data_IF_694926130720
#
_entry.id   IF_694926130720
#
_cell.length_a   1.000
_cell.length_b   1.000
_cell.length_c   1.000
_cell.angle_alpha   90.00
_cell.angle_beta   90.00
_cell.angle_gamma   90.00
#
_symmetry.space_group_name_H-M   'P 1'
#
loop_
_entity.id
_entity.type
_entity.pdbx_description
1 polymer ?
#
# COMPACT_ATOMS: atom_id res chain seq x y z
N UNK A 1 11.21 -3.80 -6.86
CA UNK A 1 10.48 -4.67 -6.26
C UNK A 1 8.93 -5.69 -7.05
N UNK A 2 7.88 -4.56 -7.39
CA UNK A 2 6.90 -5.18 -7.87
C UNK A 2 7.09 -5.58 -9.21
N UNK A 3 7.84 -5.44 -10.15
CA UNK A 3 8.43 -6.13 -11.14
C UNK A 3 8.48 -7.48 -11.31
N UNK A 4 9.56 -7.82 -9.78
CA UNK A 4 10.21 -8.73 -9.66
C UNK A 4 9.30 -9.86 -9.04
N UNK A 5 8.35 -9.68 -8.39
CA UNK A 5 7.40 -9.91 -7.51
C UNK A 5 6.35 -11.20 -9.02
N UNK A 6 6.32 -9.82 -9.67
CA UNK A 6 5.33 -10.51 -11.08
C UNK A 6 3.79 -10.89 -10.18
N UNK A 7 3.72 -12.12 -10.19
CA UNK A 7 2.41 -12.60 -9.75
C UNK A 7 1.73 -13.35 -8.68
N UNK A 8 2.99 -13.43 -8.15
CA UNK A 8 2.81 -14.06 -7.10
C UNK A 8 2.36 -13.83 -5.73
N UNK A 9 1.89 -12.16 -5.85
CA UNK A 9 1.31 -11.80 -4.31
C UNK A 9 -0.14 -11.99 -5.06
N UNK A 10 -0.35 -12.09 -5.81
CA UNK A 10 -2.10 -12.22 -6.36
C UNK A 10 -2.55 -10.68 -6.91
N UNK A 11 -2.22 -10.22 -7.46
CA UNK A 11 -2.84 -8.85 -7.70
C UNK A 11 -4.30 -8.90 -7.77
N UNK A 12 -5.26 -7.74 -7.68
CA UNK A 12 -4.30 -6.63 -7.63
C UNK A 12 -3.81 -5.94 -6.11
N UNK A 13 -2.94 -5.60 -5.82
CA UNK A 13 -2.04 -5.12 -4.02
C UNK A 13 -2.12 -4.14 -3.91
N UNK A 14 -2.02 -4.11 -2.20
CA UNK A 14 -1.40 -2.97 -1.79
C UNK A 14 0.02 -2.81 -1.38
N UNK A 15 0.62 -1.57 -2.05
CA UNK A 15 2.06 -1.46 -1.95
C UNK A 15 2.31 -0.51 -0.93
N UNK A 16 2.53 -0.96 0.03
CA UNK A 16 3.35 0.08 1.50
C UNK A 16 4.97 0.01 1.41
N UNK A 17 5.55 1.57 1.62
CA UNK A 17 6.96 1.45 1.68
C UNK A 17 7.04 2.43 2.83
N UNK A 18 7.86 2.17 3.64
CA UNK A 18 9.16 2.45 4.36
C UNK A 18 10.33 2.89 4.41
N UNK A 19 10.69 4.39 4.50
CA UNK A 19 11.46 5.04 4.18
C UNK A 19 12.34 5.41 5.18
N UNK A 20 13.83 4.89 5.69
CA UNK A 20 14.58 5.96 7.00
C UNK A 20 14.12 5.14 8.03
N UNK A 21 14.49 5.47 8.92
CA UNK A 21 14.72 4.95 9.99
C UNK A 21 15.56 3.98 10.83
N UNK A 22 15.70 2.86 10.96
CA UNK A 22 16.50 1.94 11.17
C UNK A 22 15.93 0.63 10.27
N UNK A 23 16.48 -0.57 9.85
CA UNK A 23 15.88 -1.16 9.29
C UNK A 23 14.60 -2.19 9.64
N UNK A 24 14.55 -2.55 11.04
CA UNK A 24 13.41 -3.13 11.34
C UNK A 24 12.34 -1.81 11.44
N UNK A 25 12.22 -0.65 12.03
CA UNK A 25 11.58 0.21 12.11
C UNK A 25 11.13 1.18 10.02
N UNK A 26 11.53 0.99 9.04
CA UNK A 26 11.58 1.03 7.55
C UNK A 26 10.60 -0.28 7.45
N UNK A 27 10.83 -1.64 7.57
CA UNK A 27 9.97 -2.79 7.80
C UNK A 27 8.50 -2.31 8.01
N UNK A 28 8.61 -2.31 9.25
CA UNK A 28 7.41 -2.26 10.04
C UNK A 28 6.46 -0.64 9.76
N UNK A 29 7.45 -0.05 9.06
CA UNK A 29 6.43 1.41 8.25
C UNK A 29 5.74 0.64 7.27
N UNK A 30 6.58 0.08 6.42
CA UNK A 30 5.75 -0.57 5.06
C UNK A 30 4.72 -1.43 5.67
N UNK A 31 5.14 -2.39 6.59
CA UNK A 31 3.98 -3.32 6.63
C UNK A 31 2.63 -2.42 7.16
N UNK A 32 3.11 -1.34 8.19
CA UNK A 32 1.43 -0.50 8.62
C UNK A 32 1.24 -0.02 7.47
N UNK A 33 1.68 0.67 6.22
CA UNK A 33 0.97 1.25 5.25
C UNK A 33 0.34 0.40 4.45
N UNK A 34 0.41 -0.90 4.51
CA UNK A 34 -0.58 -1.70 3.35
C UNK A 34 -1.67 -1.80 3.86
N UNK A 35 -2.20 -1.07 5.05
CA UNK A 35 -3.46 -1.24 6.07
C UNK A 35 -4.34 0.06 5.69
N UNK A 36 -3.42 1.25 5.74
CA UNK A 36 -3.81 2.47 5.61
C UNK A 36 -5.09 2.47 4.13
N UNK A 37 -6.03 3.09 4.98
CA UNK A 37 -7.60 3.02 4.28
C UNK A 37 -7.33 3.66 3.10
N UNK A 38 -8.51 2.88 1.81
CA UNK A 38 -7.87 3.54 0.47
C UNK A 38 -8.12 4.94 0.56
N UNK A 39 -8.02 5.58 -0.65
CA UNK A 39 -8.70 7.04 -0.91
C UNK A 39 -8.04 8.20 0.13
N UNK A 40 -7.62 7.55 1.11
CA UNK A 40 -6.57 8.72 1.87
C UNK A 40 -5.06 9.06 1.86
N UNK A 41 -5.27 10.50 1.21
CA UNK A 41 -4.33 11.48 0.66
C UNK A 41 -3.09 11.03 1.70
N UNK A 42 -1.83 10.97 1.64
CA UNK A 42 -0.58 11.45 2.69
C UNK A 42 -0.88 12.57 2.55
N UNK A 43 -0.66 12.85 4.40
CA UNK A 43 -0.36 14.65 4.77
C UNK A 43 0.61 15.25 3.89
N UNK A 44 1.83 14.57 3.78
CA UNK A 44 3.05 14.98 3.17
C UNK A 44 2.84 15.29 1.56
N UNK A 45 2.82 16.19 0.85
CA UNK A 45 3.07 16.48 -0.54
C UNK A 45 3.44 16.02 -1.07
N UNK A 46 4.64 15.74 -0.63
CA UNK A 46 5.76 15.14 -1.53
C UNK A 46 5.62 13.64 -1.90
N UNK A 47 5.19 12.95 -0.45
CA UNK A 47 4.95 11.48 -0.43
C UNK A 47 4.06 11.17 -0.86
N UNK A 48 2.81 12.26 -0.80
CA UNK A 48 1.34 12.20 -1.93
C UNK A 48 1.67 12.21 -3.69
N UNK A 49 2.72 12.93 -4.19
CA UNK A 49 2.73 12.96 -5.28
C UNK A 49 3.43 11.66 -5.78
N UNK A 50 4.85 11.41 -4.69
CA UNK A 50 5.29 9.98 -5.05
C UNK A 50 4.22 8.83 -5.30
N UNK A 51 3.19 8.51 -4.24
CA UNK A 51 2.34 7.54 -4.37
C UNK A 51 1.61 7.34 -5.20
N UNK A 52 1.02 8.14 -6.00
CA UNK A 52 0.63 8.82 -7.30
C UNK A 52 0.99 8.21 -8.39
N UNK A 53 2.72 8.85 -8.30
CA UNK A 53 3.49 8.63 -9.50
C UNK A 53 3.94 7.26 -9.64
N UNK A 54 3.84 6.23 -7.85
CA UNK A 54 4.48 5.04 -8.22
C UNK A 54 2.97 4.14 -8.39
N UNK A 55 1.86 4.56 -8.20
CA UNK A 55 0.88 3.64 -8.73
C UNK A 55 0.92 3.74 -9.75
N UNK A 56 0.62 5.07 -10.63
CA UNK A 56 0.64 4.67 -12.43
C UNK A 56 1.71 4.10 -12.91
N UNK A 57 2.92 4.36 -12.30
CA UNK A 57 3.92 3.19 -13.01
C UNK A 57 3.97 1.79 -12.97
N UNK A 58 3.31 1.19 -11.29
CA UNK A 58 3.01 0.10 -11.12
C UNK A 58 1.73 -0.45 -12.25
N UNK A 59 0.80 0.19 -12.89
CA UNK A 59 0.19 0.13 -13.05
C UNK A 59 0.11 -0.16 -14.61
N UNK A 60 1.21 0.66 -15.18
CA UNK A 60 1.65 0.51 -16.55
C UNK A 60 2.20 -0.80 -17.08
N UNK A 61 2.40 -1.11 -16.07
CA UNK A 61 3.12 -3.01 -15.99
C UNK A 61 2.40 -3.98 -16.45
N UNK A 62 1.01 -3.88 -16.73
CA UNK A 62 -0.03 -4.71 -16.74
C UNK A 62 -0.17 -6.22 -16.72
N UNK A 63 0.14 -6.02 -15.60
CA UNK A 63 -0.15 -7.39 -14.72
C UNK A 63 -1.59 -7.90 -14.41
N UNK A 64 -2.13 -6.78 -14.47
CA UNK A 64 -3.96 -6.87 -14.08
C UNK A 64 -4.60 -8.08 -12.89
N UNK A 65 -5.74 -7.75 -12.68
CA UNK A 65 -5.91 -8.83 -11.53
C UNK A 65 -5.59 -10.19 -11.88
N UNK A 66 -5.10 -10.81 -10.90
CA UNK A 66 -4.57 -12.62 -11.29
C UNK A 66 -3.46 -12.73 -11.99
N UNK A 67 -2.80 -11.53 -12.77
CA UNK A 67 -1.85 -11.42 -13.78
C UNK A 67 -2.60 -12.30 -15.27
N UNK A 68 -3.69 -11.65 -15.03
CA UNK A 68 -4.54 -11.85 -16.55
C UNK A 68 -4.87 -10.92 -17.43
N UNK A 69 -3.74 -9.76 -17.57
CA UNK A 69 -3.50 -8.74 -18.32
C UNK A 69 -4.80 -7.41 -17.78
N UNK A 70 -4.41 -6.61 -17.97
CA UNK A 70 -5.40 -5.24 -17.21
C UNK A 70 -4.57 -4.11 -16.39
N UNK A 71 -5.70 -2.65 -16.29
CA UNK A 71 -4.84 -1.75 -16.38
C UNK A 71 -4.32 -1.53 -14.48
N UNK A 72 -5.24 -2.56 -13.70
CA UNK A 72 -5.29 -2.87 -12.42
C UNK A 72 -4.53 -3.76 -11.62
N UNK A 73 -3.26 -3.41 -11.76
CA UNK A 73 -1.43 -4.36 -11.04
C UNK A 73 -1.77 -4.05 -9.71
N UNK A 74 -2.42 -2.78 -8.74
CA UNK A 74 -2.14 -1.89 -7.37
C UNK A 74 -3.21 -1.05 -7.43
N UNK A 75 -4.17 -1.26 -6.30
CA UNK A 75 -5.09 -0.37 -6.00
C UNK A 75 -4.73 0.92 -5.36
N UNK A 76 -3.51 0.63 -4.66
CA UNK A 76 -2.79 2.22 -3.44
C UNK A 76 -1.37 1.73 -3.74
N UNK A 77 -0.83 2.93 -3.22
CA UNK A 77 0.85 3.07 -2.92
C UNK A 77 0.34 3.84 -2.23
N UNK A 78 1.47 3.16 -0.74
CA UNK A 78 1.38 4.50 0.58
C UNK A 78 2.65 3.96 1.03
N UNK A 79 3.25 5.28 1.28
CA UNK A 79 4.60 6.07 1.49
C UNK A 79 4.86 6.42 3.18
N UNK A 80 5.34 5.98 4.04
CA UNK A 80 5.53 6.53 5.38
C UNK A 80 7.48 7.10 5.26
N UNK A 81 7.76 7.67 6.20
CA UNK A 81 9.08 7.97 6.45
C UNK A 81 9.60 8.50 7.88
N UNK A 82 10.72 8.19 8.10
CA UNK A 82 11.25 8.40 9.31
C UNK A 82 12.69 8.98 8.89
N UNK A 83 13.18 9.91 9.86
CA UNK A 83 14.53 10.71 9.88
C UNK A 83 15.31 9.48 10.06
N UNK A 84 16.91 9.47 9.59
CA UNK A 84 17.73 8.49 9.60
C UNK A 84 18.78 9.33 9.01
N UNK A 85 19.80 8.32 9.47
CA UNK A 85 21.43 8.85 8.88
C UNK A 85 21.95 8.85 7.59
N UNK A 86 22.17 9.16 6.92
CA UNK A 86 22.99 8.64 6.09
C UNK A 86 23.22 7.62 4.53
N UNK A 87 22.80 6.22 5.66
CA UNK A 87 22.38 5.06 4.67
C UNK A 87 20.70 4.73 5.33
N UNK A 88 20.14 5.51 4.30
CA UNK A 88 18.91 5.13 4.82
C UNK A 88 18.00 3.75 4.12
N UNK A 89 17.50 3.45 4.89
CA UNK A 89 16.90 1.88 4.29
C UNK A 89 15.67 2.10 3.94
N UNK A 90 15.20 1.42 2.93
CA UNK A 90 14.08 1.57 2.17
C UNK A 90 13.16 0.11 2.09
N UNK A 91 11.99 -0.04 2.32
CA UNK A 91 11.53 -1.24 2.72
C UNK A 91 10.06 -0.93 2.07
N UNK A 92 9.78 -2.18 1.34
CA UNK A 92 8.66 -2.62 0.30
C UNK A 92 7.93 -4.03 0.83
N UNK A 93 6.22 -3.45 1.46
CA UNK A 93 5.87 -4.55 1.58
C UNK A 93 4.43 -4.85 0.36
N UNK A 94 3.98 -5.95 0.36
CA UNK A 94 3.34 -6.32 -0.38
C UNK A 94 1.60 -7.14 0.25
N UNK A 95 0.24 -6.85 -0.30
CA UNK A 95 -0.31 -7.81 0.22
C UNK A 95 -0.46 -8.91 -1.29
N UNK A 96 -1.55 -9.58 -0.89
CA UNK A 96 -2.30 -10.30 -1.46
C UNK A 96 -3.58 -9.95 -1.57
N UNK A 97 -4.23 -10.19 -2.67
CA UNK A 97 -5.61 -9.69 -2.88
C UNK A 97 -6.75 -10.48 -1.59
N UNK A 98 -6.79 -11.59 -1.45
CA UNK A 98 -7.15 -11.77 -0.36
C UNK A 98 -7.66 -10.45 1.00
N UNK A 99 -6.45 -9.93 1.29
CA UNK A 99 -6.80 -8.91 2.22
C UNK A 99 -7.69 -7.86 2.21
N UNK A 100 -8.45 -8.28 1.61
CA UNK A 100 -9.60 -7.14 1.58
C UNK A 100 -10.46 -7.37 3.19
N UNK A 101 -10.95 -6.54 3.68
CA UNK A 101 -11.53 -5.57 4.68
C UNK A 101 -12.62 -4.92 4.63
N UNK A 102 -13.29 -4.88 5.69
CA UNK A 102 -14.64 -4.12 6.26
C UNK A 102 -15.10 -4.40 7.29
N UNK A 103 -15.29 -2.95 8.03
CA UNK A 103 -15.76 -3.19 9.72
C UNK A 103 -16.80 -2.89 9.67
N UNK A 104 -17.94 -3.14 10.60
CA UNK A 104 -19.05 -2.35 11.23
C UNK A 104 -19.03 -2.12 12.52
N UNK A 105 -19.45 -0.85 12.99
CA UNK A 105 -19.97 -0.99 14.54
C UNK A 105 -21.65 -0.30 14.37
N UNK A 106 -21.96 -1.71 15.52
CA UNK A 106 -23.09 -1.99 16.00
C UNK A 106 -23.39 -1.00 17.04
N UNK A 107 -24.73 -0.15 16.71
CA UNK A 107 -24.94 0.47 18.21
C UNK A 107 -26.56 -0.64 18.70
N UNK A 108 -26.43 0.05 19.67
CA UNK A 108 -27.47 -0.45 20.59
C UNK A 108 -28.91 -0.20 20.47
N UNK A 109 -29.34 0.93 19.37
CA UNK A 109 -30.19 1.47 18.69
C UNK A 109 -30.71 0.52 17.53
N UNK A 110 -29.79 -0.31 17.33
CA UNK A 110 -30.12 -1.24 16.07
C UNK A 110 -28.96 -0.82 14.69
N UNK A 111 -28.63 0.79 14.72
CA UNK A 111 -28.05 1.19 13.78
C UNK A 111 -26.94 0.44 13.24
N UNK A 112 -26.30 0.66 12.24
CA UNK A 112 -24.81 -0.26 11.53
C UNK A 112 -24.31 0.95 11.00
N UNK A 113 -23.31 1.06 11.40
CA UNK A 113 -21.77 2.24 10.72
C UNK A 113 -20.83 1.34 9.98
N UNK A 114 -21.10 1.46 8.70
CA UNK A 114 -20.01 0.61 8.01
C UNK A 114 -18.75 1.47 7.75
N UNK A 115 -17.41 1.06 7.65
CA UNK A 115 -16.02 1.66 7.79
C UNK A 115 -15.56 0.50 6.97
N UNK A 116 -14.58 0.83 6.37
CA UNK A 116 -13.50 0.50 5.53
C UNK A 116 -11.89 0.59 6.75
#
# INVERSE_FOLDING_TARGET
VVLKAGLQPCPPIVVGVGIGGTFDHAARMAKQQILRPFGQTNPEPILADMEKRLLMAINSMGFGPMGTGGDTTAMAVHIDYAASHGFMPVAVALNCWINRRTGARLHNDGTVEWFE
#
